data_IF_119505084743
#
_entry.id   IF_119505084743
#
_cell.length_a   1.000
_cell.length_b   1.000
_cell.length_c   1.000
_cell.angle_alpha   90.00
_cell.angle_beta   90.00
_cell.angle_gamma   90.00
#
_symmetry.space_group_name_H-M   'P 1'
#
loop_
_entity.id
_entity.type
_entity.pdbx_description
1 polymer ?
#
# COMPACT_ATOMS: atom_id res chain seq x y z
N UNK A 1 10.36 5.97 8.96
CA UNK A 1 11.84 5.47 9.04
C UNK A 1 12.76 5.81 7.95
N UNK A 2 12.44 6.39 6.86
CA UNK A 2 13.26 6.88 5.80
C UNK A 2 12.64 7.86 5.01
N UNK A 3 12.76 8.44 3.98
CA UNK A 3 12.43 9.25 3.43
C UNK A 3 12.18 8.42 1.64
N UNK A 4 12.39 9.21 0.42
CA UNK A 4 11.88 8.97 -0.89
C UNK A 4 12.39 8.53 -1.24
N UNK A 5 12.40 7.54 -2.91
CA UNK A 5 13.27 7.17 -3.51
C UNK A 5 13.33 8.71 -4.39
N UNK A 6 12.65 8.96 -4.71
CA UNK A 6 12.76 10.25 -5.56
C UNK A 6 14.22 11.20 -5.26
N UNK A 7 14.58 11.60 -4.08
CA UNK A 7 15.32 12.24 -3.22
C UNK A 7 16.34 11.40 -3.25
N UNK A 8 16.58 9.78 -3.31
CA UNK A 8 17.44 9.48 -2.58
C UNK A 8 17.84 9.29 -1.17
N UNK A 9 16.33 9.66 -0.30
CA UNK A 9 16.29 9.58 1.20
C UNK A 9 15.97 8.24 1.72
N UNK A 10 15.51 7.14 0.77
CA UNK A 10 14.89 6.30 1.47
C UNK A 10 16.34 5.62 1.53
N UNK A 11 16.12 4.39 2.62
CA UNK A 11 17.09 3.73 3.18
C UNK A 11 16.92 2.65 2.56
N UNK A 12 18.33 2.13 1.75
CA UNK A 12 18.29 0.66 0.71
C UNK A 12 19.15 -0.09 1.54
N UNK A 13 19.41 -1.49 1.11
CA UNK A 13 19.82 -2.65 1.82
C UNK A 13 21.54 -2.25 0.66
N UNK A 14 21.47 -2.06 -0.23
CA UNK A 14 22.83 -1.56 -1.52
C UNK A 14 22.86 0.15 -1.93
N UNK A 15 23.70 0.39 -2.40
CA UNK A 15 23.35 1.76 -3.19
C UNK A 15 23.36 2.02 -4.26
N UNK A 16 22.38 3.78 -3.92
CA UNK A 16 21.51 3.74 -5.19
C UNK A 16 22.35 3.60 -6.44
N UNK A 17 22.10 2.82 -7.40
CA UNK A 17 22.77 2.51 -8.68
C UNK A 17 23.06 3.85 -9.33
N UNK A 18 22.79 5.10 -9.08
CA UNK A 18 23.14 5.89 -9.85
C UNK A 18 23.92 6.77 -8.52
N UNK A 19 24.03 6.43 -7.62
CA UNK A 19 24.87 7.28 -6.27
C UNK A 19 25.47 6.58 -5.83
N UNK A 20 26.68 5.63 -6.19
CA UNK A 20 27.57 4.49 -5.25
C UNK A 20 27.81 5.37 -4.48
N UNK A 21 28.16 4.41 -2.86
CA UNK A 21 28.29 4.92 -1.84
C UNK A 21 27.38 5.56 -1.13
N UNK A 22 26.30 5.49 -1.42
CA UNK A 22 24.81 6.33 -0.52
C UNK A 22 24.05 5.47 -1.00
N UNK A 23 23.09 4.51 0.25
CA UNK A 23 22.07 3.99 0.84
C UNK A 23 20.70 4.54 1.03
N UNK A 24 20.82 5.67 1.37
CA UNK A 24 20.11 6.88 2.08
C UNK A 24 20.43 6.22 3.58
N UNK A 25 19.65 6.96 4.51
CA UNK A 25 20.26 6.67 6.37
C UNK A 25 18.33 6.73 6.44
N UNK A 26 18.58 5.75 7.71
CA UNK A 26 17.29 5.79 8.36
C UNK A 26 16.72 6.98 9.88
N UNK A 27 15.99 7.49 9.70
CA UNK A 27 15.89 8.76 10.51
C UNK A 27 16.04 8.31 12.30
N UNK A 28 15.50 6.59 12.50
CA UNK A 28 15.47 6.32 13.71
C UNK A 28 16.51 4.95 13.93
N UNK A 29 17.47 4.61 14.66
CA UNK A 29 17.72 3.23 14.83
C UNK A 29 16.77 2.05 15.20
N UNK A 30 16.99 1.15 15.00
CA UNK A 30 15.92 -0.61 14.85
C UNK A 30 15.37 -0.59 16.61
N UNK A 31 16.45 -0.28 17.49
CA UNK A 31 16.04 0.09 19.17
C UNK A 31 15.24 1.03 19.28
N UNK A 32 15.36 2.38 18.61
CA UNK A 32 14.12 3.26 19.25
C UNK A 32 12.92 3.16 18.87
N UNK A 33 13.08 2.48 17.44
CA UNK A 33 11.71 1.93 17.02
C UNK A 33 10.77 1.13 17.69
N UNK A 34 11.96 -0.13 18.39
CA UNK A 34 10.91 -1.11 19.19
C UNK A 34 11.03 -0.40 20.52
N UNK A 35 11.24 0.37 21.17
CA UNK A 35 10.80 1.10 21.81
C UNK A 35 9.52 2.19 21.76
N UNK A 36 9.34 2.34 20.73
CA UNK A 36 8.30 3.23 20.98
C UNK A 36 7.38 2.06 20.31
N UNK A 37 7.05 1.39 19.37
CA UNK A 37 6.23 0.74 18.86
C UNK A 37 6.39 -0.34 20.20
N UNK A 38 7.13 -0.69 21.28
CA UNK A 38 6.55 -1.51 22.18
C UNK A 38 5.50 -1.02 23.29
N UNK A 39 5.61 0.54 23.31
CA UNK A 39 5.28 1.76 24.47
C UNK A 39 3.75 2.03 23.63
N UNK A 40 3.61 2.04 22.49
CA UNK A 40 1.82 2.30 21.88
C UNK A 40 1.45 0.61 21.88
N UNK A 41 2.03 -0.95 21.39
CA UNK A 41 1.20 -1.39 21.57
C UNK A 41 0.61 -2.15 22.96
N UNK A 42 1.77 -1.81 23.69
CA UNK A 42 1.05 -2.05 25.40
C UNK A 42 0.50 -1.52 25.83
N UNK A 43 0.06 -0.21 25.14
CA UNK A 43 -1.29 0.62 25.51
C UNK A 43 -2.32 0.49 24.49
N UNK A 44 -2.45 -0.33 23.90
CA UNK A 44 -3.72 -1.20 23.11
C UNK A 44 -3.54 -0.11 21.74
N UNK A 45 -2.54 0.50 21.07
CA UNK A 45 -2.57 1.34 20.11
C UNK A 45 -1.37 0.29 19.06
N UNK A 46 -2.41 0.23 17.57
CA UNK A 46 -1.06 -0.37 16.77
C UNK A 46 -0.72 0.43 16.09
N UNK A 47 0.37 0.25 15.26
CA UNK A 47 1.44 1.21 14.89
C UNK A 47 1.97 1.19 13.42
N UNK A 48 1.79 2.07 12.59
CA UNK A 48 2.08 2.40 11.44
C UNK A 48 2.78 2.62 11.18
N UNK A 49 3.75 2.42 10.19
CA UNK A 49 5.15 2.65 10.09
C UNK A 49 5.46 2.96 9.05
N UNK A 50 6.02 4.60 8.60
CA UNK A 50 6.42 4.75 7.33
C UNK A 50 7.99 3.89 6.59
N UNK A 51 7.92 3.25 5.73
CA UNK A 51 9.18 2.38 5.16
C UNK A 51 9.05 2.51 3.17
N UNK A 52 9.61 2.91 2.88
CA UNK A 52 10.07 2.81 1.39
C UNK A 52 11.24 1.86 1.02
N UNK A 53 12.24 1.90 1.13
CA UNK A 53 13.15 1.23 0.91
C UNK A 53 13.60 0.16 1.63
N UNK A 54 13.92 -0.93 1.02
CA UNK A 54 14.07 -2.02 1.23
C UNK A 54 15.13 -2.12 2.65
N UNK A 55 15.69 -1.32 2.89
CA UNK A 55 16.47 -1.44 4.06
C UNK A 55 15.55 -1.24 5.17
N UNK A 56 15.19 -0.08 4.83
CA UNK A 56 13.83 0.40 5.67
C UNK A 56 13.03 -0.42 5.93
N UNK A 57 12.42 -1.25 5.36
CA UNK A 57 11.38 -2.16 5.33
C UNK A 57 11.70 -3.37 6.15
N UNK A 58 13.15 -3.95 6.29
CA UNK A 58 13.59 -5.11 6.73
C UNK A 58 13.57 -4.26 8.09
N UNK A 59 14.56 -3.41 8.16
CA UNK A 59 14.73 -2.49 9.77
C UNK A 59 13.46 -2.50 10.73
N UNK A 60 11.93 -2.38 10.31
CA UNK A 60 11.03 -2.30 10.88
C UNK A 60 10.12 -3.56 10.87
N UNK A 61 10.39 -4.30 10.34
CA UNK A 61 10.23 -5.69 10.54
C UNK A 61 11.00 -6.33 11.76
N UNK A 62 12.41 -6.09 12.07
CA UNK A 62 13.22 -6.27 13.11
C UNK A 62 12.79 -6.15 14.07
N UNK A 63 12.30 -4.44 14.28
CA UNK A 63 11.76 -3.69 15.08
C UNK A 63 10.33 -4.59 15.82
N UNK A 64 9.39 -4.66 14.95
CA UNK A 64 8.21 -5.30 15.29
C UNK A 64 8.20 -6.90 15.51
N UNK A 65 9.58 -7.40 15.41
CA UNK A 65 10.05 -8.75 16.36
C UNK A 65 10.37 -8.56 17.16
N UNK A 66 11.20 -7.61 17.95
CA UNK A 66 11.77 -7.07 19.23
C UNK A 66 10.54 -6.87 19.58
N UNK A 67 9.59 -6.37 19.39
CA UNK A 67 8.59 -5.20 20.21
C UNK A 67 7.68 -6.06 20.55
N UNK A 68 7.76 -7.39 20.42
CA UNK A 68 6.42 -8.24 19.70
C UNK A 68 5.80 -8.29 21.66
N UNK A 69 4.53 -7.89 21.28
CA UNK A 69 3.45 -8.34 22.47
C UNK A 69 1.77 -8.76 22.04
N UNK A 70 1.16 -9.42 22.61
CA UNK A 70 0.23 -9.77 22.18
C UNK A 70 -0.79 -8.13 21.95
N UNK A 71 -1.33 -8.23 20.89
CA UNK A 71 -2.52 -7.06 20.24
C UNK A 71 -3.46 -7.75 19.54
N UNK A 72 -4.71 -6.55 19.81
CA UNK A 72 -6.40 -7.02 19.37
C UNK A 72 -6.05 -6.63 17.60
N UNK A 73 -5.60 -5.68 17.51
CA UNK A 73 -4.93 -5.10 15.94
C UNK A 73 -3.54 -5.23 15.59
N UNK A 74 -3.40 -5.34 14.46
CA UNK A 74 -2.45 -5.32 13.29
C UNK A 74 -1.29 -4.34 13.35
N UNK A 75 -0.01 -4.50 13.42
CA UNK A 75 0.46 -3.04 12.69
C UNK A 75 0.49 -3.74 11.61
N UNK A 76 1.53 -1.96 10.78
CA UNK A 76 1.56 -2.26 9.29
C UNK A 76 2.60 -1.44 8.98
N UNK A 77 3.20 -1.53 7.48
CA UNK A 77 4.33 -0.68 7.22
C UNK A 77 3.74 -0.04 5.99
N UNK A 78 3.70 0.86 6.24
CA UNK A 78 3.10 2.05 4.97
C UNK A 78 4.21 2.09 3.58
N UNK A 79 3.71 2.35 2.44
CA UNK A 79 4.22 2.33 1.40
C UNK A 79 5.21 0.95 0.66
N UNK A 80 6.03 0.57 0.75
CA UNK A 80 6.75 -0.41 0.50
C UNK A 80 7.49 -0.67 -0.52
N UNK A 81 7.73 0.49 -1.18
CA UNK A 81 7.75 0.58 -2.55
C UNK A 81 9.05 -0.37 -3.05
N UNK A 82 10.24 -0.96 -2.11
CA UNK A 82 11.27 -1.47 -2.37
C UNK A 82 11.04 -2.63 -1.07
N UNK A 83 11.51 -3.98 -1.57
CA UNK A 83 11.41 -4.77 -0.81
C UNK A 83 11.98 -6.03 -0.59
N UNK A 84 13.11 -6.47 0.22
CA UNK A 84 13.54 -8.17 -0.08
C UNK A 84 12.76 -8.69 -0.44
N UNK A 85 12.64 -9.96 -1.44
CA UNK A 85 12.09 -11.42 -1.44
C UNK A 85 11.90 -12.16 -0.14
N UNK A 86 12.68 -11.69 0.53
CA UNK A 86 12.89 -12.54 2.28
C UNK A 86 12.17 -12.37 2.93
N UNK A 87 11.93 -11.05 2.69
CA UNK A 87 10.76 -10.24 3.49
C UNK A 87 9.55 -10.09 3.65
N UNK A 88 8.96 -10.73 2.33
CA UNK A 88 7.85 -10.72 2.08
C UNK A 88 6.89 -11.87 2.74
N UNK A 89 7.41 -12.80 3.47
CA UNK A 89 7.64 -13.84 4.27
C UNK A 89 7.52 -13.75 5.80
N UNK A 90 7.72 -12.94 5.83
CA UNK A 90 7.97 -11.75 7.40
C UNK A 90 6.67 -11.35 7.56
N UNK A 91 6.27 -10.55 6.72
CA UNK A 91 4.89 -9.41 7.14
C UNK A 91 3.90 -10.79 7.39
N UNK A 92 3.77 -11.83 6.69
CA UNK A 92 2.52 -12.72 7.58
C UNK A 92 3.37 -13.37 8.67
N UNK A 93 4.23 -13.92 9.12
CA UNK A 93 4.96 -14.61 10.22
C UNK A 93 5.16 -13.79 11.14
N UNK A 94 4.87 -12.40 11.28
CA UNK A 94 4.78 -11.87 12.26
C UNK A 94 3.01 -10.79 12.42
N UNK A 95 2.36 -11.02 11.17
CA UNK A 95 1.18 -10.82 11.36
C UNK A 95 1.02 -9.22 11.34
N UNK A 96 2.25 -8.19 10.80
CA UNK A 96 1.93 -7.33 10.09
C UNK A 96 1.22 -7.14 8.52
N UNK A 97 0.71 -5.83 8.54
CA UNK A 97 -0.16 -5.56 7.28
C UNK A 97 0.98 -4.63 6.26
N UNK A 98 0.35 -4.86 5.45
CA UNK A 98 1.18 -4.31 4.10
C UNK A 98 0.24 -3.33 3.81
N UNK A 99 0.49 -2.05 3.64
CA UNK A 99 -0.12 -0.78 3.31
C UNK A 99 0.52 0.31 2.22
N UNK A 100 0.06 -0.43 0.94
CA UNK A 100 0.71 0.61 -0.24
C UNK A 100 -0.27 1.51 -1.07
N UNK A 101 0.42 2.19 -1.84
CA UNK A 101 -0.35 3.33 -2.68
C UNK A 101 -0.16 2.96 -4.54
N UNK A 102 -1.01 2.00 -4.48
CA UNK A 102 -0.79 1.89 -6.09
C UNK A 102 -0.59 3.00 -7.43
N UNK A 103 -1.03 4.20 -7.27
CA UNK A 103 -0.47 5.47 -8.04
C UNK A 103 1.00 5.87 -7.62
N UNK A 104 1.40 5.51 -7.03
CA UNK A 104 2.61 6.08 -6.37
C UNK A 104 3.84 4.66 -7.27
N UNK A 105 3.12 3.27 -7.55
CA UNK A 105 3.88 3.04 -8.82
C UNK A 105 3.65 3.19 -9.75
N UNK A 106 2.72 3.80 -10.39
CA UNK A 106 2.10 4.35 -11.55
C UNK A 106 2.71 5.43 -12.04
N UNK A 107 2.70 5.85 -11.53
CA UNK A 107 2.67 7.65 -11.02
C UNK A 107 4.85 7.64 -11.07
N UNK A 108 5.22 6.83 -11.32
CA UNK A 108 7.09 6.41 -11.30
C UNK A 108 7.03 6.03 -12.11
N UNK A 109 6.54 4.94 -12.92
CA UNK A 109 6.71 4.60 -14.37
C UNK A 109 7.82 5.37 -15.25
N UNK A 110 8.88 4.96 -15.24
CA UNK A 110 9.17 5.96 -16.67
C UNK A 110 10.13 7.44 -16.51
N UNK A 111 10.31 6.97 -14.79
CA UNK A 111 10.34 8.35 -14.48
C UNK A 111 12.02 8.05 -13.88
N UNK A 112 11.78 7.32 -12.64
CA UNK A 112 13.20 7.25 -11.31
C UNK A 112 13.27 5.43 -11.15
N UNK A 113 12.51 4.96 -10.88
CA UNK A 113 12.33 3.55 -10.13
C UNK A 113 13.74 3.10 -10.90
N UNK A 114 14.03 2.30 -12.27
CA UNK A 114 15.37 2.00 -12.61
C UNK A 114 16.67 2.81 -12.46
N UNK A 115 16.15 4.20 -12.38
CA UNK A 115 17.43 4.74 -12.41
C UNK A 115 18.21 4.79 -11.28
N UNK A 116 17.03 4.60 -10.13
CA UNK A 116 17.71 4.82 -8.75
C UNK A 116 17.82 3.38 -7.80
N UNK A 117 17.14 2.38 -8.34
CA UNK A 117 17.78 1.01 -7.53
C UNK A 117 17.95 -0.11 -8.79
N UNK A 118 18.04 0.30 -10.19
CA UNK A 118 18.91 -0.74 -11.38
C UNK A 118 17.60 -1.97 -11.57
N UNK A 119 18.03 -2.07 -12.86
CA UNK A 119 17.26 -3.45 -13.78
C UNK A 119 17.41 -4.51 -12.69
N UNK A 120 18.45 -4.79 -11.85
CA UNK A 120 18.04 -6.33 -11.21
C UNK A 120 17.44 -5.80 -9.91
N UNK A 121 16.53 -4.55 -9.47
CA UNK A 121 16.07 -4.64 -8.02
C UNK A 121 14.50 -4.09 -8.21
N UNK A 122 14.86 -3.65 -9.51
CA UNK A 122 13.33 -3.16 -10.41
C UNK A 122 12.09 -4.57 -9.91
N UNK A 123 12.31 -5.66 -10.04
CA UNK A 123 10.96 -6.79 -10.06
C UNK A 123 10.79 -6.50 -8.60
N UNK A 124 11.34 -6.13 -7.28
CA UNK A 124 11.06 -6.20 -6.23
C UNK A 124 10.64 -4.47 -5.68
N UNK A 125 10.40 -3.71 -6.79
CA UNK A 125 9.03 -2.60 -6.44
C UNK A 125 8.20 -3.06 -6.78
N UNK A 126 6.78 -2.33 -5.48
CA UNK A 126 5.46 -2.03 -5.76
C UNK A 126 4.94 -3.89 -5.76
N UNK A 127 5.22 -4.43 -4.98
CA UNK A 127 5.45 -6.04 -5.31
C UNK A 127 3.85 -6.79 -4.57
N UNK A 128 2.98 -6.13 -4.57
CA UNK A 128 1.49 -6.08 -4.16
C UNK A 128 0.96 -7.36 -4.68
N UNK A 129 1.11 -7.82 -5.34
CA UNK A 129 0.32 -9.49 -6.14
C UNK A 129 1.64 -10.39 -5.46
N UNK A 130 2.90 -10.06 -5.30
CA UNK A 130 3.30 -11.80 -4.33
C UNK A 130 3.13 -10.82 -2.93
N UNK A 131 2.59 -9.69 -2.31
CA UNK A 131 2.02 -9.69 -0.05
C UNK A 131 0.83 -10.66 -0.82
N UNK A 132 -0.15 -10.97 -1.25
CA UNK A 132 -1.21 -11.18 -1.37
C UNK A 132 -1.07 -12.89 -1.38
N UNK A 133 0.11 -13.35 -2.73
CA UNK A 133 0.14 -14.55 -2.79
C UNK A 133 0.85 -15.36 -1.68
N UNK A 134 1.64 -14.84 -1.15
CA UNK A 134 2.39 -15.02 0.49
C UNK A 134 1.34 -14.92 1.16
N UNK A 135 0.24 -14.68 1.31
CA UNK A 135 -1.04 -14.53 2.40
C UNK A 135 -0.45 -13.51 3.30
N UNK A 136 0.05 -12.21 3.03
CA UNK A 136 0.37 -10.95 3.93
C UNK A 136 -1.21 -9.90 3.51
N UNK A 137 -1.66 -10.02 4.72
CA UNK A 137 -2.87 -8.82 4.67
C UNK A 137 -2.46 -7.87 3.95
N UNK A 138 -3.24 -7.19 2.68
CA UNK A 138 -2.98 -6.20 2.04
C UNK A 138 -4.02 -4.85 2.21
N UNK A 139 -3.80 -4.11 2.44
CA UNK A 139 -4.57 -2.62 2.43
C UNK A 139 -3.74 -1.47 1.13
N UNK A 140 -4.85 -1.35 0.25
CA UNK A 140 -4.33 -0.01 -0.51
C UNK A 140 -5.08 1.24 0.01
N UNK A 141 -3.81 2.48 -0.20
CA UNK A 141 -4.37 3.90 0.30
C UNK A 141 -4.04 4.48 -0.80
N UNK A 142 -4.49 5.92 -0.59
CA UNK A 142 -4.05 7.16 -1.53
C UNK A 142 -2.53 7.49 -1.37
N UNK A 143 -2.52 7.85 0.08
CA UNK A 143 -1.22 9.11 0.38
C UNK A 143 -1.64 10.65 -0.02
N UNK A 144 -2.78 10.94 -0.14
CA UNK A 144 -3.22 12.63 -0.55
C UNK A 144 -2.79 13.45 0.25
N UNK A 145 -2.24 14.49 -0.16
CA UNK A 145 -2.36 14.83 -1.24
C UNK A 145 -1.33 14.41 -2.19
N UNK A 146 -0.53 13.25 -1.87
CA UNK A 146 0.84 13.34 -2.73
C UNK A 146 0.15 12.13 -4.18
N UNK A 147 -1.18 11.88 -4.08
CA UNK A 147 -1.77 11.09 -5.19
C UNK A 147 -3.31 11.52 -5.14
N UNK A 148 -3.51 11.16 -6.25
CA UNK A 148 -4.90 11.71 -6.58
C UNK A 148 -6.12 11.23 -5.51
N UNK A 149 -7.17 11.79 -5.35
CA UNK A 149 -7.88 11.57 -4.08
C UNK A 149 -9.12 10.17 -4.75
N UNK A 150 -9.02 10.01 -5.90
CA UNK A 150 -10.09 9.19 -6.48
C UNK A 150 -9.58 7.87 -5.91
N UNK A 151 -10.45 6.57 -5.48
CA UNK A 151 -9.56 5.43 -5.51
C UNK A 151 -10.05 4.48 -6.64
N UNK A 152 -11.38 5.03 -7.55
CA UNK A 152 -11.32 4.35 -8.80
C UNK A 152 -9.96 4.36 -9.58
N UNK A 153 -9.36 5.68 -9.35
CA UNK A 153 -7.80 5.81 -10.32
C UNK A 153 -7.05 5.14 -9.44
N UNK A 154 -7.03 4.63 -8.59
CA UNK A 154 -5.76 3.59 -8.54
C UNK A 154 -6.24 2.66 -8.29
N UNK A 155 -7.54 2.05 -8.21
CA UNK A 155 -8.46 0.50 -8.38
C UNK A 155 -7.43 0.07 -9.85
N UNK A 156 -7.58 1.39 -10.45
CA UNK A 156 -7.34 1.20 -12.20
C UNK A 156 -5.41 1.07 -12.10
N UNK A 157 -5.21 1.80 -10.88
CA UNK A 157 -3.43 1.54 -11.14
C UNK A 157 -2.73 0.40 -10.46
N UNK A 158 -3.69 -0.53 -9.77
CA UNK A 158 -3.81 -1.40 -9.33
C UNK A 158 -3.68 -2.54 -10.22
N UNK A 159 -4.72 -2.78 -10.93
CA UNK A 159 -5.29 -3.15 -11.99
C UNK A 159 -4.19 -3.80 -13.10
N UNK A 160 -4.17 -2.17 -13.70
CA UNK A 160 -3.61 -2.21 -15.27
C UNK A 160 -1.97 -1.93 -14.88
N UNK A 161 -1.85 -1.44 -13.87
CA UNK A 161 -0.35 -0.85 -13.86
C UNK A 161 0.41 -0.26 -14.81
N UNK A 162 -0.21 0.85 -15.89
CA UNK A 162 -0.18 1.57 -16.50
C UNK A 162 0.47 3.01 -15.54
N UNK A 163 1.40 3.75 -17.13
CA UNK A 163 1.37 5.37 -16.55
C UNK A 163 0.45 5.97 -16.57
N UNK A 164 0.10 6.69 -15.85
CA UNK A 164 -0.97 7.74 -16.07
C UNK A 164 -0.35 8.87 -16.88
N UNK A 165 0.62 9.15 -17.18
CA UNK A 165 1.23 10.03 -17.55
C UNK A 165 1.55 9.71 -19.30
N UNK A 166 1.35 8.44 -19.91
CA UNK A 166 1.55 7.55 -21.20
C UNK A 166 3.34 7.40 -20.85
N UNK A 167 4.35 7.60 -20.05
CA UNK A 167 5.18 6.97 -19.88
C UNK A 167 4.80 5.53 -20.13
N UNK A 168 6.33 4.71 -20.71
CA UNK A 168 6.70 3.39 -20.76
C UNK A 168 5.75 3.24 -22.20
N UNK A 169 5.67 1.44 -21.95
CA UNK A 169 5.41 0.65 -22.93
C UNK A 169 4.17 -0.37 -22.63
N UNK A 170 3.50 0.13 -22.13
CA UNK A 170 2.48 -0.90 -21.13
C UNK A 170 2.23 -0.82 -20.10
N UNK A 171 1.80 -2.20 -19.72
CA UNK A 171 1.80 -2.45 -18.25
C UNK A 171 3.10 -2.55 -17.54
N UNK A 172 3.49 -1.95 -16.60
CA UNK A 172 4.90 -2.26 -15.72
C UNK A 172 5.20 -3.46 -14.54
N UNK A 173 5.59 -4.64 -14.96
CA UNK A 173 5.42 -5.69 -14.06
C UNK A 173 4.38 -6.13 -14.00
N UNK A 174 3.45 -6.74 -15.18
CA UNK A 174 2.07 -6.86 -14.94
C UNK A 174 1.88 -8.24 -14.20
N UNK A 175 3.14 -9.11 -14.08
CA UNK A 175 2.91 -10.13 -12.56
C UNK A 175 2.35 -9.89 -11.26
N UNK A 176 2.70 -8.46 -11.41
CA UNK A 176 2.63 -7.80 -10.03
C UNK A 176 0.86 -7.07 -10.21
N UNK A 177 -0.01 -7.30 -11.11
CA UNK A 177 -1.46 -6.54 -11.26
C UNK A 177 -1.86 -7.29 -10.31
N UNK A 178 -3.26 -7.04 -9.70
CA UNK A 178 -4.11 -7.24 -9.18
C UNK A 178 -5.32 -7.64 -9.70
N UNK A 179 -6.39 -8.19 -9.60
CA UNK A 179 -7.67 -8.43 -10.31
C UNK A 179 -8.81 -7.36 -9.55
N UNK A 180 -9.83 -6.72 -9.93
CA UNK A 180 -10.72 -6.10 -9.52
C UNK A 180 -11.26 -6.26 -8.22
N UNK A 181 -11.39 -7.36 -7.80
CA UNK A 181 -12.38 -7.88 -6.32
C UNK A 181 -10.98 -7.93 -5.42
N UNK A 182 -9.75 -8.48 -5.46
CA UNK A 182 -8.59 -7.82 -5.06
C UNK A 182 -8.38 -6.22 -4.50
N UNK A 183 -8.46 -5.88 -5.60
CA UNK A 183 -8.25 -4.48 -5.82
C UNK A 183 -9.30 -4.10 -4.51
N UNK A 184 -10.58 -3.90 -4.87
CA UNK A 184 -11.68 -3.45 -4.14
C UNK A 184 -11.74 -4.00 -2.79
N UNK A 185 -11.50 -5.21 -2.28
CA UNK A 185 -10.94 -5.61 -1.28
C UNK A 185 -10.06 -5.16 -0.30
N UNK A 186 -8.72 -5.02 -0.87
CA UNK A 186 -7.61 -4.08 -0.28
C UNK A 186 -8.26 -2.46 0.10
N UNK A 187 -9.28 -1.88 -0.64
CA UNK A 187 -9.75 -1.10 -0.28
C UNK A 187 -11.08 -0.76 1.06
N UNK A 188 -11.00 -1.60 0.79
CA UNK A 188 -12.88 -2.14 1.66
C UNK A 188 -12.73 -2.94 3.00
N UNK A 189 -12.96 -4.03 3.15
CA UNK A 189 -13.27 -4.92 3.81
C UNK A 189 -11.53 -5.06 4.02
N UNK A 190 -10.57 -5.18 3.40
CA UNK A 190 -8.88 -5.87 4.64
C UNK A 190 -8.90 -4.35 5.42
N UNK A 191 -9.31 -3.01 4.89
CA UNK A 191 -9.02 -2.22 5.66
C UNK A 191 -10.25 -2.06 6.98
N UNK A 192 -10.98 -2.69 6.46
CA UNK A 192 -12.22 -2.71 8.31
C UNK A 192 -11.82 -3.70 8.91
N UNK A 193 -11.07 -5.04 8.10
CA UNK A 193 -10.22 -6.16 8.84
C UNK A 193 -8.85 -5.96 9.67
N UNK A 194 -8.44 -4.61 9.78
CA UNK A 194 -7.60 -4.51 10.62
C UNK A 194 -8.00 -3.65 11.14
N UNK A 195 -9.50 -3.02 11.58
CA UNK A 195 -9.85 -2.34 13.22
C UNK A 195 -11.25 -3.37 13.80
N UNK A 196 -11.45 -3.23 14.73
CA UNK A 196 -12.52 -3.74 15.73
C UNK A 196 -13.88 -3.95 14.68
N UNK A 197 -14.03 -3.09 13.53
CA UNK A 197 -14.84 -2.88 12.72
C UNK A 197 -15.30 -3.86 11.36
N UNK A 198 -14.40 -5.13 11.59
CA UNK A 198 -14.57 -5.98 9.99
C UNK A 198 -16.17 -6.43 10.04
N UNK A 199 -16.76 -6.47 11.21
CA UNK A 199 -17.97 -6.96 11.00
C UNK A 199 -18.80 -6.09 10.95
N UNK A 200 -18.80 -4.75 10.92
CA UNK A 200 -19.61 -3.67 10.96
C UNK A 200 -19.56 -2.70 9.69
N UNK A 201 -18.42 -2.94 9.16
CA UNK A 201 -18.26 -1.98 7.87
C UNK A 201 -16.88 -3.06 6.82
N UNK A 202 -17.08 -2.30 5.54
CA UNK A 202 -16.36 -2.87 4.39
C UNK A 202 -16.60 -3.40 3.81
N UNK A 203 -18.20 -4.04 3.68
CA UNK A 203 -18.97 -4.55 2.61
C UNK A 203 -20.23 -4.61 2.35
N UNK A 204 -20.83 -4.58 1.30
CA UNK A 204 -22.14 -4.83 1.05
C UNK A 204 -22.68 -6.14 1.78
N UNK A 205 -23.03 -6.27 2.89
CA UNK A 205 -23.31 -7.39 3.48
C UNK A 205 -24.41 -7.31 4.38
N UNK A 206 -25.69 -8.18 4.68
CA UNK A 206 -26.45 -8.08 5.79
C UNK A 206 -26.17 -8.00 7.16
N UNK A 207 -26.26 -7.32 8.14
CA UNK A 207 -25.76 -7.02 8.95
C UNK A 207 -24.81 -5.64 9.44
N UNK A 208 -24.42 -5.35 8.04
CA UNK A 208 -23.48 -4.33 7.88
C UNK A 208 -23.96 -2.72 8.08
N UNK A 209 -23.25 -1.76 8.36
CA UNK A 209 -23.71 -0.50 8.10
C UNK A 209 -23.44 -0.31 6.49
N UNK A 210 -24.47 0.50 6.09
CA UNK A 210 -25.08 0.53 4.57
C UNK A 210 -24.27 1.96 4.54
N UNK A 211 -23.29 1.70 4.21
CA UNK A 211 -22.05 2.32 3.64
C UNK A 211 -21.46 1.92 2.10
N UNK A 212 -21.74 2.89 1.36
CA UNK A 212 -21.79 2.63 0.16
C UNK A 212 -21.54 3.93 -0.97
N UNK A 213 -20.96 3.87 -2.07
CA UNK A 213 -21.45 4.77 -2.77
C UNK A 213 -22.04 4.41 -4.09
N UNK A 214 -22.79 5.14 -4.72
CA UNK A 214 -22.97 5.04 -6.06
C UNK A 214 -22.15 5.82 -7.29
N UNK A 215 -21.59 4.90 -8.37
CA UNK A 215 -20.62 5.60 -8.84
C UNK A 215 -21.56 5.64 -10.78
N UNK A 216 -21.02 6.33 -11.48
CA UNK A 216 -21.84 7.05 -12.65
C UNK A 216 -21.71 5.80 -13.94
N UNK A 217 -22.84 5.32 -14.33
CA UNK A 217 -22.34 4.20 -15.36
C UNK A 217 -22.86 3.14 -14.39
N UNK A 218 -22.41 2.24 -15.85
CA UNK A 218 -21.83 0.52 -15.37
C UNK A 218 -20.77 0.68 -15.60
N UNK A 219 -20.01 -0.10 -15.05
CA UNK A 219 -18.68 -0.61 -15.16
C UNK A 219 -18.69 -1.78 -15.63
N UNK A 220 -17.69 -1.79 -16.87
CA UNK A 220 -17.31 -2.75 -17.76
C UNK A 220 -16.67 -4.40 -17.35
N UNK A 221 -17.75 -5.10 -17.91
CA UNK A 221 -17.38 -6.72 -17.75
C UNK A 221 -16.98 -8.01 -18.85
N UNK A 222 -15.63 -7.41 -19.14
CA UNK A 222 -14.39 -7.54 -18.17
C UNK A 222 -14.04 -6.30 -17.86
N UNK A 223 -13.48 -6.24 -16.46
CA UNK A 223 -13.05 -4.71 -16.22
C UNK A 223 -11.99 -4.03 -17.77
N UNK A 224 -12.37 -2.88 -17.52
CA UNK A 224 -11.12 -2.34 -18.52
C UNK A 224 -10.74 -0.53 -18.15
N UNK A 225 -10.26 0.02 -18.92
CA UNK A 225 -9.15 1.17 -18.25
C UNK A 225 -10.62 2.64 -18.26
N UNK A 226 -11.56 1.86 -18.76
CA UNK A 226 -12.38 3.74 -18.46
C UNK A 226 -12.90 3.96 -17.25
N UNK A 227 -12.51 2.67 -15.63
CA UNK A 227 -13.07 2.35 -14.73
C UNK A 227 -12.15 4.00 -13.79
N UNK A 228 -11.30 4.16 -14.52
CA UNK A 228 -10.26 5.31 -13.85
C UNK A 228 -11.14 6.81 -13.85
N UNK A 229 -12.06 6.91 -15.11
CA UNK A 229 -12.89 7.58 -15.36
C UNK A 229 -14.07 8.04 -14.64
N UNK A 230 -14.40 7.25 -14.17
CA UNK A 230 -15.84 6.71 -13.36
C UNK A 230 -15.78 8.12 -11.76
N UNK A 231 -16.70 8.68 -11.53
CA UNK A 231 -16.82 9.07 -10.66
C UNK A 231 -18.11 8.88 -9.74
N UNK A 232 -17.78 9.19 -8.22
CA UNK A 232 -18.71 8.81 -7.47
C UNK A 232 -19.93 10.59 -7.58
N UNK A 233 -21.51 9.67 -7.52
CA UNK A 233 -22.43 10.57 -7.85
C UNK A 233 -22.85 10.49 -6.59
N UNK A 234 -23.02 9.77 -5.59
CA UNK A 234 -23.55 9.67 -4.67
C UNK A 234 -22.62 8.82 -3.03
N UNK A 235 -22.58 9.27 -2.02
CA UNK A 235 -22.09 8.66 -0.79
C UNK A 235 -23.11 8.41 0.09
N UNK A 236 -23.59 7.30 0.78
CA UNK A 236 -23.88 7.08 2.36
C UNK A 236 -23.10 6.63 3.15
N UNK A 237 -23.80 6.90 4.15
CA UNK A 237 -23.09 6.76 5.54
C UNK A 237 -24.19 6.56 6.58
N UNK A 238 -23.72 5.14 6.89
CA UNK A 238 -24.89 4.80 7.85
C UNK A 238 -26.52 4.15 7.32
N UNK A 239 -26.49 3.92 6.36
CA UNK A 239 -28.04 4.51 5.00
C UNK A 239 -28.42 6.38 5.25
N UNK A 240 -27.56 7.21 5.40
CA UNK A 240 -27.88 8.42 4.81
C UNK A 240 -26.88 9.11 3.75
N UNK A 241 -27.71 9.88 3.12
CA UNK A 241 -26.80 10.53 1.71
C UNK A 241 -25.80 11.34 2.80
N UNK A 242 -25.06 11.33 2.56
CA UNK A 242 -24.00 12.28 2.95
C UNK A 242 -23.02 13.29 1.71
N UNK A 243 -23.39 13.07 0.85
CA UNK A 243 -23.49 13.43 -0.53
C UNK A 243 -23.94 13.40 -2.02
N UNK A 244 -24.03 14.05 -2.36
CA UNK A 244 -24.32 14.18 -4.02
C UNK A 244 -23.71 14.90 -4.59
N UNK A 245 -23.00 14.42 -5.94
CA UNK A 245 -22.65 15.33 -7.21
C UNK A 245 -23.34 15.90 -7.75
N UNK A 246 -23.25 17.58 -7.62
CA UNK A 246 -24.28 18.69 -7.87
C UNK A 246 -24.90 17.98 -9.40
#
# INVERSE_FOLDING_TARGET
>A
MDGVLSTRTAYLHEDYSDQKGWKGKPFETKEELAAAIRASNENGFPTAVHAIGDGSVGQVLDAFKEASVPRAQPNRIEHIEVVETADIKRFKDLGVVASMQPNHATGTIGKYITERIGENREPRAYVWHSMLEAGVPLVFGSDWPTSPLSPLTQINDAVFRESPFGLGNGPWHPEQAVSFEQALFSYTQAGANMTPWGDQIGSISVGKWADFVIVDGTLSDPLDRSIRQRKVEATYLAGNEVYRKP
#
